data_IF_888617826521
#
_entry.id   IF_888617826521
#
_cell.length_a   1.000
_cell.length_b   1.000
_cell.length_c   1.000
_cell.angle_alpha   90.00
_cell.angle_beta   90.00
_cell.angle_gamma   90.00
#
_symmetry.space_group_name_H-M   'P 1'
#
loop_
_entity.id
_entity.type
_entity.pdbx_description
1 polymer ?
#
# COMPACT_ATOMS: atom_id res chain seq x y z
N UNK A 1 -63.36 -12.25 -6.45
CA UNK A 1 -62.38 -12.12 -7.00
C UNK A 1 -61.64 -13.16 -7.25
N UNK A 2 -61.76 -14.13 -7.58
CA UNK A 2 -60.81 -15.10 -8.07
C UNK A 2 -59.64 -14.87 -8.36
N UNK A 3 -58.08 -14.74 -8.03
CA UNK A 3 -56.55 -14.66 -7.98
C UNK A 3 -56.57 -16.06 -9.27
N UNK A 4 -56.27 -16.01 -10.51
CA UNK A 4 -55.45 -16.83 -11.21
C UNK A 4 -54.06 -16.87 -11.07
N UNK A 5 -53.36 -18.32 -11.60
CA UNK A 5 -52.29 -18.75 -11.37
C UNK A 5 -51.23 -17.68 -12.17
N UNK A 6 -51.84 -17.26 -13.06
CA UNK A 6 -50.85 -16.16 -13.31
C UNK A 6 -50.60 -14.53 -12.97
N UNK A 7 -51.55 -14.25 -12.08
CA UNK A 7 -51.48 -13.35 -11.38
C UNK A 7 -50.85 -13.41 -9.66
N UNK A 8 -50.94 -14.41 -9.23
CA UNK A 8 -50.19 -14.96 -8.12
C UNK A 8 -48.67 -15.21 -8.46
N UNK A 9 -48.18 -15.32 -9.60
CA UNK A 9 -46.58 -15.34 -10.13
C UNK A 9 -46.41 -13.86 -10.38
N UNK A 10 -47.02 -12.90 -11.01
CA UNK A 10 -46.78 -11.98 -11.37
C UNK A 10 -46.50 -11.22 -9.76
N UNK A 11 -47.28 -11.29 -8.91
CA UNK A 11 -47.10 -10.80 -7.82
C UNK A 11 -46.50 -11.27 -6.75
N UNK A 12 -45.99 -12.90 -6.82
CA UNK A 12 -44.48 -13.02 -6.49
C UNK A 12 -43.59 -12.83 -6.80
N UNK A 13 -43.19 -12.54 -8.42
CA UNK A 13 -42.12 -11.67 -8.72
C UNK A 13 -42.21 -10.23 -8.39
N UNK A 14 -42.92 -9.85 -8.05
CA UNK A 14 -43.20 -8.36 -7.90
C UNK A 14 -42.74 -7.93 -6.29
N UNK A 15 -43.32 -8.98 -5.50
CA UNK A 15 -42.74 -8.75 -4.08
C UNK A 15 -41.46 -9.26 -3.87
N UNK A 16 -40.90 -10.00 -4.58
CA UNK A 16 -39.38 -10.31 -4.32
C UNK A 16 -38.46 -9.30 -4.96
N UNK A 17 -38.82 -9.24 -6.02
CA UNK A 17 -38.12 -7.74 -6.74
C UNK A 17 -37.76 -6.90 -5.68
N UNK A 18 -39.06 -6.31 -5.32
CA UNK A 18 -39.90 -4.99 -4.53
C UNK A 18 -38.85 -5.52 -3.17
N UNK A 19 -38.32 -6.24 -2.46
CA UNK A 19 -37.46 -6.46 -1.53
C UNK A 19 -36.32 -6.47 -0.86
N UNK A 20 -35.87 -7.26 -2.23
CA UNK A 20 -34.01 -7.58 -2.74
C UNK A 20 -33.87 -6.14 -3.08
N UNK A 21 -34.65 -5.45 -4.08
CA UNK A 21 -33.84 -4.41 -4.15
C UNK A 21 -33.09 -3.17 -2.87
N UNK A 22 -34.10 -2.99 -2.21
CA UNK A 22 -34.06 -1.82 -0.89
C UNK A 22 -32.93 -2.72 -0.06
N UNK A 23 -32.66 -3.92 -0.22
CA UNK A 23 -31.77 -4.86 0.61
C UNK A 23 -29.78 -4.67 0.19
N UNK A 24 -30.03 -4.66 -1.39
CA UNK A 24 -28.70 -4.42 -1.40
C UNK A 24 -28.45 -2.79 -1.85
N UNK A 25 -29.44 -1.91 -1.99
CA UNK A 25 -28.98 -0.44 -1.87
C UNK A 25 -28.37 0.08 -0.38
N UNK A 26 -29.03 -0.78 0.62
CA UNK A 26 -28.55 -0.38 1.92
C UNK A 26 -26.86 -0.87 2.22
N UNK A 27 -26.13 -1.98 1.09
CA UNK A 27 -24.72 -2.02 0.87
C UNK A 27 -23.94 -0.93 1.04
N UNK A 28 -24.33 -0.18 -0.14
CA UNK A 28 -23.60 1.17 -0.44
C UNK A 28 -24.16 2.45 0.64
N UNK A 29 -24.93 2.32 0.89
CA UNK A 29 -24.91 3.51 2.27
C UNK A 29 -24.39 3.06 3.31
N UNK A 30 -23.54 1.74 3.00
CA UNK A 30 -22.16 1.31 4.89
C UNK A 30 -21.35 2.79 4.74
N UNK A 31 -21.40 3.57 5.74
CA UNK A 31 -20.58 4.52 6.40
C UNK A 31 -19.18 4.53 5.85
N UNK A 32 -18.70 3.60 6.32
CA UNK A 32 -17.12 3.02 6.13
C UNK A 32 -16.54 2.78 4.80
N UNK A 33 -17.47 2.04 3.75
CA UNK A 33 -17.57 2.21 2.70
C UNK A 33 -17.13 3.97 1.74
N UNK A 34 -18.58 4.54 2.22
CA UNK A 34 -18.38 6.41 2.31
C UNK A 34 -17.41 7.20 2.29
N UNK A 35 -16.62 6.41 3.86
CA UNK A 35 -15.76 7.15 4.35
C UNK A 35 -14.68 7.47 4.35
N UNK A 36 -14.21 6.31 3.46
CA UNK A 36 -12.65 5.89 2.91
C UNK A 36 -12.88 6.76 1.66
N UNK A 37 -13.92 6.90 0.91
CA UNK A 37 -13.99 7.85 -0.31
C UNK A 37 -13.94 9.27 -0.02
N UNK A 38 -14.39 9.68 1.17
CA UNK A 38 -14.68 11.08 1.48
C UNK A 38 -13.13 11.64 2.47
N UNK A 39 -12.66 10.17 3.02
CA UNK A 39 -11.63 10.97 3.71
C UNK A 39 -10.37 9.65 3.54
N UNK A 40 -9.90 9.83 2.52
CA UNK A 40 -8.91 8.41 2.50
C UNK A 40 -7.77 8.82 3.27
N UNK A 41 -7.29 9.95 3.97
CA UNK A 41 -6.30 9.41 5.19
C UNK A 41 -7.54 10.02 6.53
N UNK A 42 -8.29 9.61 7.31
CA UNK A 42 -9.04 9.30 8.22
C UNK A 42 -7.69 10.19 9.31
N UNK A 43 -8.02 11.29 9.94
CA UNK A 43 -7.04 11.26 11.07
C UNK A 43 -6.60 10.77 12.50
N UNK A 44 -7.79 9.87 12.59
CA UNK A 44 -8.01 8.77 13.83
C UNK A 44 -6.72 7.52 13.13
N UNK A 45 -6.43 7.41 12.10
CA UNK A 45 -5.56 6.03 11.67
C UNK A 45 -3.99 6.44 11.54
N UNK A 46 -3.53 6.35 11.81
CA UNK A 46 -2.05 6.30 12.05
C UNK A 46 -1.26 4.95 10.65
N UNK A 47 -0.69 6.18 10.00
CA UNK A 47 -0.45 4.55 8.70
C UNK A 47 1.46 4.42 9.08
N UNK A 48 1.94 2.99 8.91
CA UNK A 48 3.18 2.75 8.83
C UNK A 48 3.50 2.42 7.88
N UNK A 49 4.61 2.66 7.53
CA UNK A 49 5.30 2.20 6.48
C UNK A 49 6.58 1.10 6.83
N UNK A 50 6.00 -0.47 6.41
CA UNK A 50 6.56 -1.31 6.56
C UNK A 50 7.27 -2.18 5.56
N UNK A 51 8.56 -2.71 5.81
CA UNK A 51 9.42 -3.67 4.77
C UNK A 51 9.65 -4.98 5.17
N UNK A 52 9.13 -6.13 4.49
CA UNK A 52 9.48 -7.26 4.83
C UNK A 52 10.90 -7.48 4.09
N UNK A 53 12.09 -7.80 5.16
CA UNK A 53 13.33 -7.85 5.04
C UNK A 53 13.18 -9.07 4.53
N UNK A 54 12.68 -10.17 4.34
CA UNK A 54 12.77 -11.26 3.64
C UNK A 54 12.93 -11.34 2.70
N UNK A 55 12.45 -10.59 1.81
CA UNK A 55 11.44 -10.68 0.10
C UNK A 55 12.84 -9.14 -0.49
N UNK A 56 13.38 -8.42 0.61
CA UNK A 56 14.07 -7.64 0.20
C UNK A 56 15.26 -7.05 -0.65
N UNK A 57 15.06 -7.17 -1.53
CA UNK A 57 15.97 -7.07 -2.36
C UNK A 57 17.27 -6.06 -2.67
N UNK A 58 16.90 -5.11 -1.91
CA UNK A 58 18.14 -3.79 -1.76
C UNK A 58 17.95 -2.96 -3.41
N UNK A 59 16.96 -2.72 -3.59
CA UNK A 59 16.73 -2.21 -4.89
C UNK A 59 16.41 -0.63 -4.65
N UNK A 60 16.51 -0.18 -3.30
CA UNK A 60 16.47 1.62 -3.16
C UNK A 60 15.12 2.76 -3.76
N UNK A 61 14.10 1.03 -3.91
CA UNK A 61 12.72 2.59 -4.16
C UNK A 61 11.93 3.05 -3.16
N UNK A 62 12.16 2.07 -1.99
CA UNK A 62 11.63 2.95 -0.87
C UNK A 62 12.84 4.05 -0.63
N UNK A 63 13.62 4.56 -0.42
CA UNK A 63 14.64 5.58 -0.69
C UNK A 63 14.19 6.78 -1.57
N UNK A 64 14.17 5.99 -2.75
CA UNK A 64 13.26 6.79 -3.68
C UNK A 64 11.99 7.50 -3.46
N UNK A 65 11.28 6.82 -3.40
CA UNK A 65 9.95 6.93 -2.69
C UNK A 65 9.82 7.91 -1.36
N UNK A 66 10.39 7.63 -0.34
CA UNK A 66 10.62 8.70 1.18
C UNK A 66 11.11 10.11 -0.12
N UNK A 67 11.87 10.58 -1.00
CA UNK A 67 12.34 11.54 -1.52
C UNK A 67 11.28 12.53 -2.32
N UNK A 68 10.76 11.81 -3.28
CA UNK A 68 9.42 11.69 -3.93
C UNK A 68 7.83 12.76 -3.32
N UNK A 69 7.82 11.50 -2.36
CA UNK A 69 6.72 11.79 -0.73
C UNK A 69 6.86 13.12 -0.38
N UNK A 70 8.21 13.83 -0.04
CA UNK A 70 8.55 14.73 0.41
C UNK A 70 8.70 16.03 -0.06
N UNK A 71 9.04 15.90 -1.52
CA UNK A 71 9.36 16.71 -2.06
C UNK A 71 11.08 17.34 -1.38
N UNK A 72 11.58 16.18 -1.52
CA UNK A 72 12.93 16.51 -1.27
C UNK A 72 13.75 16.99 -2.51
N UNK A 73 14.69 17.68 -2.35
CA UNK A 73 15.87 17.54 -3.49
C UNK A 73 16.65 16.34 -3.78
N UNK A 74 16.68 15.77 -5.44
CA UNK A 74 16.51 14.43 -5.82
C UNK A 74 18.35 14.76 -5.96
N UNK A 75 18.90 15.68 -5.84
CA UNK A 75 20.24 15.60 -6.17
C UNK A 75 20.92 15.81 -4.95
N UNK A 76 20.04 16.91 -3.81
CA UNK A 76 20.81 16.30 -2.38
C UNK A 76 20.87 15.02 -1.80
N UNK A 77 21.88 14.68 -0.90
CA UNK A 77 22.44 13.95 -0.39
C UNK A 77 21.69 14.22 0.88
N UNK A 78 20.27 14.40 0.84
CA UNK A 78 19.46 13.90 2.25
C UNK A 78 18.21 13.18 2.35
N UNK A 79 17.83 12.70 2.95
CA UNK A 79 16.70 11.55 3.19
C UNK A 79 15.93 11.56 4.53
N UNK A 80 14.58 11.08 4.64
CA UNK A 80 14.33 10.17 5.87
C UNK A 80 14.49 9.28 6.16
N UNK A 81 14.53 8.20 4.76
CA UNK A 81 14.92 6.81 4.97
C UNK A 81 15.80 6.59 4.04
N UNK A 82 16.98 5.25 4.42
CA UNK A 82 18.52 5.34 4.01
C UNK A 82 17.87 3.63 4.33
N UNK A 83 18.65 2.60 3.62
CA UNK A 83 19.25 1.10 3.63
C UNK A 83 20.53 1.39 4.10
N UNK A 84 20.77 0.23 5.26
CA UNK A 84 22.60 0.30 5.42
C UNK A 84 22.67 -1.09 5.07
N UNK A 85 23.85 -1.36 4.11
CA UNK A 85 24.55 -2.31 3.82
C UNK A 85 25.78 -3.05 4.52
N UNK A 86 25.55 -4.01 5.13
CA UNK A 86 26.69 -5.16 6.08
C UNK A 86 27.44 -5.61 5.69
N UNK A 87 28.63 -5.37 5.17
CA UNK A 87 29.20 -6.49 4.06
C UNK A 87 30.55 -6.96 5.23
N UNK A 88 30.93 -8.13 5.93
CA UNK A 88 31.77 -8.77 6.10
C UNK A 88 32.85 -9.09 5.29
N UNK A 89 33.91 -8.86 5.38
CA UNK A 89 35.24 -9.07 4.88
C UNK A 89 35.55 -10.41 5.35
N UNK A 90 36.33 -11.28 4.54
CA UNK A 90 37.23 -12.45 4.75
C UNK A 90 37.98 -11.95 5.81
N UNK A 91 38.33 -11.04 6.27
CA UNK A 91 39.47 -10.65 7.23
C UNK A 91 38.70 -10.64 8.80
N UNK A 92 37.44 -10.61 8.18
CA UNK A 92 36.66 -10.35 9.75
C UNK A 92 36.06 -8.98 9.84
N UNK A 93 36.68 -8.01 9.29
CA UNK A 93 36.26 -6.72 9.07
C UNK A 93 34.83 -6.49 8.92
N UNK A 94 33.93 -5.50 9.35
CA UNK A 94 32.84 -5.39 8.99
C UNK A 94 32.59 -3.59 8.53
N UNK A 95 32.12 -3.45 6.87
CA UNK A 95 32.11 -2.38 6.46
C UNK A 95 30.57 -2.21 6.81
N UNK A 96 29.93 -0.67 6.32
CA UNK A 96 28.68 -0.17 6.84
C UNK A 96 28.59 1.01 6.17
N UNK A 97 28.09 0.76 4.58
CA UNK A 97 27.25 1.41 3.75
C UNK A 97 26.47 2.28 3.69
N UNK A 98 25.71 3.19 3.02
CA UNK A 98 24.48 3.94 2.72
C UNK A 98 24.92 4.84 1.50
N UNK A 99 25.11 4.42 0.26
CA UNK A 99 26.12 5.69 -0.52
C UNK A 99 24.79 5.97 -1.25
N UNK A 100 24.63 7.21 -1.08
CA UNK A 100 23.41 8.03 -1.36
C UNK A 100 22.10 7.75 -0.71
N UNK A 101 22.25 7.02 0.63
CA UNK A 101 20.67 6.74 1.48
C UNK A 101 20.52 5.29 0.48
N UNK A 102 21.36 4.64 -0.05
CA UNK A 102 20.85 3.44 -0.87
C UNK A 102 19.71 3.77 -2.08
N UNK A 103 19.42 4.87 -2.58
CA UNK A 103 18.31 5.46 -3.44
C UNK A 103 18.66 4.73 -4.96
N UNK A 104 19.95 4.03 -5.12
CA UNK A 104 20.09 3.48 -6.66
C UNK A 104 20.11 2.07 -6.11
N UNK A 105 20.04 1.60 -5.20
CA UNK A 105 20.41 -0.06 -5.05
C UNK A 105 21.93 -0.40 -4.59
N UNK A 106 22.41 -1.27 -4.48
CA UNK A 106 23.75 -1.90 -4.29
C UNK A 106 24.10 -2.71 -5.31
N UNK A 107 24.08 -1.39 -6.47
CA UNK A 107 24.73 -2.50 -7.75
C UNK A 107 26.25 -2.98 -8.20
N UNK A 108 27.15 -2.59 -7.17
CA UNK A 108 28.58 -2.73 -7.15
C UNK A 108 29.00 -3.63 -5.94
N UNK A 109 29.28 -4.84 -5.53
CA UNK A 109 29.98 -5.52 -4.64
C UNK A 109 30.96 -5.32 -3.86
N UNK A 110 31.01 -3.83 -4.01
CA UNK A 110 32.39 -2.56 -3.78
C UNK A 110 32.26 -1.60 -2.45
N UNK A 111 32.27 -2.11 -1.64
CA UNK A 111 31.43 -1.26 -0.46
C UNK A 111 33.04 -0.11 -0.16
N UNK A 112 32.56 1.42 -0.55
CA UNK A 112 33.47 2.24 0.21
C UNK A 112 34.86 1.85 -0.71
N UNK A 113 34.57 1.49 -1.61
CA UNK A 113 35.72 1.16 -2.66
C UNK A 113 36.68 0.03 -2.03
N UNK A 114 36.86 -0.69 -1.94
CA UNK A 114 37.69 -1.51 -1.22
C UNK A 114 37.25 -3.02 -1.45
N UNK A 115 37.36 -3.82 -2.49
CA UNK A 115 36.74 -4.83 -3.05
C UNK A 115 37.98 -4.95 -4.10
#
# INVERSE_FOLDING_TARGET
MSLTRRELLKLGLLSICGSIIPLSALEIFKPEALASLIHPFSKKKRWAFVVDTTKCVGCGMCAKACKLENDVPFDADIQRTWVERYVQLKSGEVIIDSPRGARYGFTANDPQDRT
#
